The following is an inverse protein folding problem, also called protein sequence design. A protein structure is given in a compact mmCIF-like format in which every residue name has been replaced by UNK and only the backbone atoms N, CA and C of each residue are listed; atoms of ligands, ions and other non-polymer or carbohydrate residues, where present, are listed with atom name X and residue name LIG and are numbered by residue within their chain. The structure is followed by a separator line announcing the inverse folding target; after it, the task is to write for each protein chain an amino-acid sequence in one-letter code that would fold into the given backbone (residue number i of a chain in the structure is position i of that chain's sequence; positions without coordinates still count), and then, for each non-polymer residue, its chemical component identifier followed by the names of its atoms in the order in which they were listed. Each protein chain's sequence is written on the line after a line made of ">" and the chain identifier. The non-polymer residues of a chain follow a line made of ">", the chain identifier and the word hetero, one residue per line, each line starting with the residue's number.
data_IF_938385271372
#
_entry.id   IF_938385271372
#
_cell.length_a   1.000
_cell.length_b   1.000
_cell.length_c   1.000
_cell.angle_alpha   90.00
_cell.angle_beta   90.00
_cell.angle_gamma   90.00
#
_symmetry.space_group_name_H-M   'P 1'
#
loop_
_entity.id
_entity.type
_entity.pdbx_description
1 polymer ?
#
# COMPACT_ATOMS: atom_id res chain seq x y z
N UNK A 1 20.27 1.85 -12.45
CA UNK A 1 20.80 1.99 -11.31
C UNK A 1 20.16 2.00 -10.25
N UNK A 2 20.38 0.65 -9.69
CA UNK A 2 19.81 0.30 -8.12
C UNK A 2 20.31 1.07 -7.37
N UNK A 3 19.63 1.62 -6.79
CA UNK A 3 20.63 2.78 -5.54
C UNK A 3 19.98 2.30 -4.21
N UNK A 4 20.28 0.90 -3.55
CA UNK A 4 19.69 0.48 -2.50
C UNK A 4 20.35 1.87 -1.22
N UNK A 5 19.29 2.57 -1.21
CA UNK A 5 19.82 3.69 -0.25
C UNK A 5 19.55 3.03 1.26
N UNK A 6 20.46 1.87 2.10
CA UNK A 6 20.39 1.53 2.89
C UNK A 6 19.83 2.09 4.40
N UNK A 7 18.97 2.73 4.24
CA UNK A 7 17.94 3.56 5.54
C UNK A 7 17.64 2.37 6.14
N UNK A 8 18.50 2.72 7.60
CA UNK A 8 18.22 1.80 8.62
C UNK A 8 16.71 2.17 8.84
N UNK A 9 15.63 0.81 9.38
CA UNK A 9 14.38 1.33 9.74
C UNK A 9 14.18 2.25 10.88
N UNK A 10 14.85 2.34 11.92
CA UNK A 10 15.51 3.37 13.04
C UNK A 10 15.62 4.28 12.42
N UNK A 11 15.86 5.34 11.26
CA UNK A 11 16.57 6.59 10.82
C UNK A 11 14.92 7.09 10.20
N UNK A 12 13.63 6.25 10.41
CA UNK A 12 12.56 6.63 9.93
C UNK A 12 11.62 7.08 11.11
N UNK A 13 12.17 7.25 12.16
CA UNK A 13 11.75 8.03 13.65
C UNK A 13 12.54 9.17 13.63
N UNK A 14 13.30 9.54 12.88
CA UNK A 14 13.94 10.46 12.82
C UNK A 14 14.35 11.45 11.42
N UNK A 15 13.54 11.07 10.38
CA UNK A 15 13.69 11.86 8.78
C UNK A 15 12.29 12.54 8.60
N UNK A 16 12.25 13.36 8.15
CA UNK A 16 11.08 13.91 7.68
C UNK A 16 10.44 12.84 6.70
N UNK A 17 9.43 12.46 7.17
CA UNK A 17 8.21 11.50 6.88
C UNK A 17 7.25 12.29 6.28
N UNK A 18 6.18 11.93 4.92
CA UNK A 18 5.44 12.02 4.59
C UNK A 18 4.21 10.97 4.91
N UNK A 19 3.77 10.86 5.64
CA UNK A 19 2.74 9.98 5.81
C UNK A 19 1.32 9.88 5.47
N UNK A 20 0.64 8.63 5.34
CA UNK A 20 -0.74 8.54 5.03
C UNK A 20 -1.57 8.63 6.37
N UNK A 21 -2.26 8.97 5.99
CA UNK A 21 -3.11 9.21 7.24
C UNK A 21 -4.92 8.80 6.95
N UNK A 22 -4.93 7.03 6.86
CA UNK A 22 -6.31 6.68 6.61
C UNK A 22 -7.16 6.66 7.77
N UNK A 23 -7.83 7.48 7.94
CA UNK A 23 -8.97 7.40 8.82
C UNK A 23 -8.39 7.94 10.12
N UNK A 24 -9.58 8.26 11.02
CA UNK A 24 -9.65 8.82 12.12
C UNK A 24 -9.04 7.51 13.36
N UNK A 25 -7.85 7.06 13.35
CA UNK A 25 -7.33 6.46 14.44
C UNK A 25 -6.36 6.46 14.75
N UNK A 26 -6.18 6.40 16.05
CA UNK A 26 -4.48 6.55 16.81
C UNK A 26 -3.78 6.01 16.42
N UNK A 27 -3.33 5.06 14.99
CA UNK A 27 -3.04 4.03 14.34
C UNK A 27 -2.04 4.14 13.23
N UNK A 28 -2.82 5.47 12.48
CA UNK A 28 -2.00 6.25 11.27
C UNK A 28 -0.70 6.75 11.15
N UNK A 29 0.10 6.58 11.54
CA UNK A 29 1.73 6.59 11.79
C UNK A 29 2.11 5.43 12.26
N UNK A 30 1.85 4.12 11.45
CA UNK A 30 2.23 2.86 11.81
C UNK A 30 2.52 2.03 10.68
N UNK A 31 3.89 1.96 10.04
CA UNK A 31 3.97 1.31 8.66
C UNK A 31 4.36 -0.20 9.35
N UNK A 32 4.18 -1.07 7.71
CA UNK A 32 4.23 -2.75 8.51
C UNK A 32 5.09 -2.66 7.61
N UNK A 33 6.50 -3.46 8.48
CA UNK A 33 8.02 -4.08 7.57
C UNK A 33 7.73 -5.16 8.40
N UNK A 34 8.08 -6.33 7.18
CA UNK A 34 9.24 -7.61 7.43
C UNK A 34 10.58 -7.73 8.08
N UNK A 35 10.48 -7.59 9.09
CA UNK A 35 11.63 -7.74 9.91
C UNK A 35 12.00 -8.82 10.58
N UNK A 36 13.31 -9.58 9.92
CA UNK A 36 13.52 -11.52 10.79
C UNK A 36 12.76 -12.33 10.23
N UNK A 37 11.49 -11.91 9.48
CA UNK A 37 10.62 -12.89 9.06
C UNK A 37 9.11 -12.63 9.79
N UNK A 38 9.21 -11.34 10.11
CA UNK A 38 8.30 -11.11 11.17
C UNK A 38 7.43 -9.65 11.01
N UNK A 39 6.09 -9.86 10.60
CA UNK A 39 5.60 -7.84 10.56
C UNK A 39 5.90 -7.29 11.44
N UNK A 40 6.55 -6.35 11.99
CA UNK A 40 6.36 -5.11 12.71
C UNK A 40 6.01 -3.68 12.10
N UNK A 41 5.18 -3.18 13.33
CA UNK A 41 4.63 -2.41 12.94
C UNK A 41 5.43 -0.94 13.77
N UNK A 42 5.81 -0.11 12.39
CA UNK A 42 7.29 0.62 13.14
C UNK A 42 6.45 2.15 13.27
N UNK A 43 6.32 3.01 14.66
CA UNK A 43 5.92 4.24 14.14
C UNK A 43 6.94 4.90 13.60
N UNK A 44 6.21 5.66 12.66
CA UNK A 44 6.54 6.71 11.80
C UNK A 44 6.32 8.35 12.70
N UNK A 45 7.35 9.01 12.80
CA UNK A 45 7.15 10.48 13.10
C UNK A 45 7.21 11.55 11.84
N UNK A 46 6.27 12.45 11.52
CA UNK A 46 6.21 12.93 10.36
C UNK A 46 5.36 14.31 10.82
N UNK A 47 5.91 15.59 9.91
CA UNK A 47 4.97 16.78 10.46
C UNK A 47 3.79 16.72 8.61
N UNK A 48 3.67 15.98 8.54
CA UNK A 48 2.87 16.20 7.21
C UNK A 48 2.18 14.44 7.02
N UNK A 49 0.35 14.72 7.29
CA UNK A 49 -0.43 13.52 6.62
C UNK A 49 -1.70 13.62 6.01
N UNK A 50 -1.23 13.28 4.89
CA UNK A 50 -2.40 13.65 4.09
C UNK A 50 -2.88 11.97 3.65
N UNK A 51 -4.24 12.12 3.47
CA UNK A 51 -5.16 10.90 3.25
C UNK A 51 -5.47 11.00 1.28
N UNK A 52 -4.56 11.81 0.32
CA UNK A 52 -4.79 11.78 -0.40
C UNK A 52 -3.42 11.06 -1.45
N UNK A 53 -3.20 10.24 -2.57
CA UNK A 53 -2.40 9.81 -3.05
C UNK A 53 -1.75 10.77 -3.71
N UNK A 54 -2.52 11.44 -4.56
CA UNK A 54 -1.21 12.32 -5.53
C UNK A 54 -1.09 13.55 -4.31
N UNK A 55 -1.55 13.84 -3.50
CA UNK A 55 -1.05 15.31 -2.82
C UNK A 55 0.47 14.32 -2.06
N UNK A 56 0.54 13.21 -1.68
CA UNK A 56 1.46 12.26 -1.02
C UNK A 56 2.96 12.20 -2.51
N UNK A 57 2.45 11.79 -3.16
CA UNK A 57 3.23 11.84 -4.65
C UNK A 57 4.16 13.08 -4.45
N UNK A 58 3.04 14.20 -4.90
CA UNK A 58 3.68 15.56 -4.68
C UNK A 58 4.67 16.02 -3.64
N UNK A 59 4.30 15.80 -2.34
CA UNK A 59 5.44 16.04 -1.64
C UNK A 59 6.80 15.12 -1.85
N UNK A 60 6.15 13.67 -2.06
CA UNK A 60 7.28 13.07 -2.01
C UNK A 60 8.05 13.49 -3.07
N UNK A 61 8.02 13.77 -4.49
CA UNK A 61 8.14 14.22 -5.84
C UNK A 61 9.19 15.58 -5.15
N UNK A 62 8.90 16.50 -4.07
CA UNK A 62 9.38 17.64 -3.92
C UNK A 62 9.94 17.35 -2.86
N UNK A 63 10.30 16.69 -2.11
CA UNK A 63 11.79 16.38 -1.69
C UNK A 63 11.11 16.66 0.12
N UNK A 64 9.85 16.21 0.27
CA UNK A 64 8.87 16.48 1.55
C UNK A 64 9.59 15.93 2.67
N UNK A 65 10.21 14.25 2.19
CA UNK A 65 10.31 12.86 2.82
C UNK A 65 10.07 11.89 2.07
N UNK A 66 9.65 10.70 2.84
CA UNK A 66 9.16 9.22 2.34
C UNK A 66 8.13 9.17 2.32
N UNK A 67 7.24 8.90 0.94
CA UNK A 67 5.84 8.30 0.90
C UNK A 67 5.89 6.51 0.85
N UNK A 68 4.85 6.70 1.85
CA UNK A 68 4.09 4.92 2.33
C UNK A 68 3.07 4.77 1.27
N UNK A 69 2.60 4.34 0.43
CA UNK A 69 1.17 4.25 0.06
C UNK A 69 0.78 2.75 -1.06
N UNK A 70 -0.17 2.39 -1.95
CA UNK A 70 -0.16 1.14 -2.55
C UNK A 70 0.73 1.55 -3.75
N UNK A 71 1.09 0.36 -4.45
CA UNK A 71 2.31 0.20 -5.21
C UNK A 71 2.01 0.78 -6.55
N UNK A 72 0.72 0.25 -6.81
CA UNK A 72 0.32 0.73 -8.44
C UNK A 72 0.25 2.60 -8.62
N UNK A 73 0.19 3.42 -7.18
CA UNK A 73 -0.17 4.46 -6.59
C UNK A 73 1.25 5.14 -7.88
N UNK A 74 2.35 4.61 -7.35
CA UNK A 74 3.62 4.65 -7.56
C UNK A 74 4.58 4.46 -8.37
N UNK A 75 3.90 3.17 -9.14
CA UNK A 75 4.19 2.25 -10.20
C UNK A 75 5.32 3.41 -11.24
N UNK A 76 4.26 4.24 -12.29
CA UNK A 76 4.55 5.08 -13.03
C UNK A 76 5.72 5.78 -12.85
N UNK A 77 6.12 6.52 -11.84
CA UNK A 77 6.76 7.12 -11.17
C UNK A 77 8.57 6.88 -10.79
N UNK A 78 7.99 5.19 -10.09
CA UNK A 78 9.23 4.52 -9.63
C UNK A 78 10.48 4.16 -11.17
N UNK A 79 9.41 3.72 -12.36
CA UNK A 79 9.69 2.97 -13.59
C UNK A 79 10.33 4.62 -14.42
N UNK A 80 9.73 5.44 -14.29
CA UNK A 80 10.43 6.83 -14.18
C UNK A 80 11.92 7.57 -13.88
N UNK A 81 12.00 6.65 -12.70
CA UNK A 81 13.12 7.37 -12.17
C UNK A 81 12.58 8.53 -11.22
N UNK A 82 11.52 8.75 -11.61
CA UNK A 82 11.36 10.39 -10.48
C UNK A 82 11.31 10.11 -9.17
N UNK A 83 11.05 8.84 -8.76
CA UNK A 83 11.14 8.47 -7.41
C UNK A 83 11.73 7.24 -7.12
N UNK A 84 12.56 6.87 -5.97
CA UNK A 84 13.75 6.06 -5.52
C UNK A 84 12.71 5.13 -4.77
N UNK A 85 12.42 3.71 -4.84
CA UNK A 85 11.71 3.17 -3.50
C UNK A 85 13.14 2.65 -2.92
N UNK A 86 12.70 2.97 -1.31
CA UNK A 86 13.94 2.37 -0.21
C UNK A 86 13.18 1.79 0.44
N UNK A 87 14.26 0.90 1.27
CA UNK A 87 13.65 -0.18 2.35
C UNK A 87 13.04 -1.32 1.53
N UNK A 88 13.41 -1.57 0.28
CA UNK A 88 12.27 -2.49 -0.33
C UNK A 88 12.72 -4.17 0.32
N UNK A 89 13.87 -4.41 1.12
CA UNK A 89 14.29 -5.49 1.66
C UNK A 89 13.33 -5.89 2.76
N UNK A 90 12.65 -4.35 3.42
CA UNK A 90 11.61 -5.44 4.52
C UNK A 90 10.02 -4.56 4.05
N UNK A 91 10.16 -5.01 2.85
CA UNK A 91 8.93 -4.70 2.07
C UNK A 91 7.48 -6.10 2.87
N UNK A 92 6.84 -6.13 3.05
CA UNK A 92 5.57 -7.03 3.65
C UNK A 92 5.05 -7.80 2.13
N UNK A 93 4.25 -9.29 3.12
CA UNK A 93 3.80 -9.65 1.88
C UNK A 93 2.77 -8.88 1.15
N UNK A 94 2.69 -9.18 0.06
CA UNK A 94 1.30 -8.01 -0.69
C UNK A 94 0.10 -8.67 -0.21
N UNK A 95 -0.79 -7.12 0.16
CA UNK A 95 -1.92 -7.68 1.01
C UNK A 95 -2.97 -8.14 -0.15
N UNK A 96 -4.11 -9.27 0.11
CA UNK A 96 -4.70 -9.87 -0.99
C UNK A 96 -5.62 -8.74 -1.13
N UNK A 97 -6.24 -8.95 -2.77
CA UNK A 97 -7.62 -7.49 -2.68
C UNK A 97 -8.13 -8.70 -2.95
N UNK A 98 -9.19 -8.91 -2.20
CA UNK A 98 -10.90 -9.45 -2.16
C UNK A 98 -11.45 -9.40 -2.60
N UNK A 99 -12.90 -9.62 -3.19
CA UNK A 99 -14.32 -9.57 -3.40
C UNK A 99 -15.06 -9.64 -2.46
N UNK A 100 -15.73 -8.94 -1.40
CA UNK A 100 -16.84 -9.70 -1.03
C UNK A 100 -18.16 -9.02 -1.85
N UNK A 101 -19.16 -9.99 -1.00
CA UNK A 101 -20.79 -10.04 -1.55
C UNK A 101 -21.20 -10.07 -0.44
N UNK A 102 -22.69 -9.87 -0.42
CA UNK A 102 -23.77 -11.00 0.27
C UNK A 102 -24.09 -12.35 -0.14
N UNK A 103 -23.82 -12.95 0.04
CA UNK A 103 -24.60 -14.42 -0.34
C UNK A 103 -25.94 -14.86 -0.10
N UNK A 104 -26.75 -14.36 -1.10
CA UNK A 104 -28.42 -14.84 -0.66
C UNK A 104 -28.30 -15.72 -1.64
N UNK A 105 -29.66 -16.15 -1.15
CA UNK A 105 -30.08 -18.54 -1.56
C UNK A 105 -29.69 -17.98 -3.25
N UNK A 106 -30.19 -16.81 -4.12
CA UNK A 106 -29.93 -16.41 -5.97
C UNK A 106 -28.88 -15.73 -5.55
N UNK A 107 -27.84 -15.73 -5.90
CA UNK A 107 -26.89 -14.34 -6.29
C UNK A 107 -27.69 -14.68 -7.87
N UNK A 108 -27.63 -13.30 -7.91
CA UNK A 108 -28.06 -12.70 -8.91
C UNK A 108 -26.96 -13.15 -10.49
N UNK A 109 -27.77 -13.74 -11.34
CA UNK A 109 -26.78 -13.63 -12.77
C UNK A 109 -26.10 -12.82 -13.29
N UNK A 110 -26.40 -11.18 -12.91
CA UNK A 110 -25.07 -10.30 -12.90
C UNK A 110 -24.51 -10.22 -12.74
N UNK A 111 -24.46 -10.12 -11.11
CA UNK A 111 -23.54 -10.48 -10.44
C UNK A 111 -22.98 -11.55 -10.46
N UNK A 112 -23.00 -12.44 -10.73
CA UNK A 112 -22.21 -13.60 -10.98
C UNK A 112 -21.55 -13.06 -12.47
N UNK A 113 -21.94 -12.65 -13.31
CA UNK A 113 -21.17 -12.80 -14.71
C UNK A 113 -20.39 -11.77 -14.69
N UNK A 114 -20.99 -10.75 -13.59
CA UNK A 114 -19.79 -9.40 -13.66
C UNK A 114 -18.44 -10.09 -12.69
N UNK A 115 -19.05 -11.20 -11.59
CA UNK A 115 -17.36 -11.53 -10.76
C UNK A 115 -16.28 -12.52 -11.40
N UNK A 116 -17.10 -13.36 -12.74
CA UNK A 116 -16.29 -14.04 -13.59
C UNK A 116 -15.55 -13.41 -14.23
N UNK A 117 -16.21 -11.86 -14.30
CA UNK A 117 -15.60 -11.03 -15.53
C UNK A 117 -14.20 -10.23 -14.85
N UNK A 118 -14.54 -9.79 -13.17
CA UNK A 118 -13.54 -9.52 -12.73
C UNK A 118 -12.41 -10.27 -12.73
N UNK A 119 -12.56 -11.69 -12.05
CA UNK A 119 -11.56 -12.70 -11.96
C UNK A 119 -10.69 -13.03 -13.10
N UNK A 120 -11.46 -13.23 -14.52
CA UNK A 120 -10.70 -13.30 -15.46
C UNK A 120 -9.91 -12.09 -16.27
N UNK A 121 -10.05 -10.96 -15.59
CA UNK A 121 -9.77 -9.22 -16.43
C UNK A 121 -8.39 -9.75 -15.29
N UNK A 122 -8.14 -9.66 -13.96
CA UNK A 122 -7.09 -9.79 -12.93
C UNK A 122 -6.30 -11.01 -12.95
N UNK A 123 -5.95 -12.00 -13.77
CA UNK A 123 -5.88 -13.43 -13.72
C UNK A 123 -4.26 -13.69 -12.80
N UNK A 124 -3.48 -13.01 -12.61
CA UNK A 124 -2.20 -12.83 -11.38
C UNK A 124 -2.66 -12.26 -10.11
N UNK A 125 -3.74 -11.58 -9.36
CA UNK A 125 -4.40 -11.18 -8.63
C UNK A 125 -5.69 -11.85 -8.22
N UNK A 126 -6.03 -12.89 -8.57
CA UNK A 126 -7.18 -13.83 -7.86
C UNK A 126 -7.90 -13.53 -6.73
N UNK A 127 -8.80 -12.76 -6.86
CA UNK A 127 -9.49 -11.99 -6.09
C UNK A 127 -10.16 -13.34 -4.88
N UNK A 128 -9.71 -13.49 -3.14
CA UNK A 128 -10.30 -13.85 -2.83
C UNK A 128 -11.72 -14.01 -2.95
N UNK A 129 -12.48 -14.76 -3.24
CA UNK A 129 -14.13 -14.37 -3.16
C UNK A 129 -14.64 -14.65 -2.35
N UNK A 130 -14.92 -14.08 -1.42
CA UNK A 130 -15.49 -14.64 0.25
C UNK A 130 -16.94 -13.66 0.39
N UNK A 131 -17.60 -14.92 0.22
CA UNK A 131 -19.07 -14.86 0.70
C UNK A 131 -19.47 -14.74 2.36
N UNK A 132 -20.00 -13.46 2.78
CA UNK A 132 -20.42 -13.25 3.60
C UNK A 132 -21.72 -13.62 3.72
N UNK A 133 -22.08 -14.32 5.13
CA UNK A 133 -23.60 -15.10 5.74
C UNK A 133 -24.21 -13.96 6.62
#
# INVERSE_FOLDING_TARGET
>A
MEVDIALPVSHLADTTLVGVKLGNLSSANRWGYKIKGRIKNVKVAGDIDANESLALLSLAKKGHGVAFYQEYTFKNKLAKGTLVEVLRKFRPEPLPINMRYVSNRLVNPVLKTFIDYVVAYFPEVRPKLEAEM
#
